data_IF_139612555380
#
_entry.id   IF_139612555380
#
_cell.length_a   1.000
_cell.length_b   1.000
_cell.length_c   1.000
_cell.angle_alpha   90.00
_cell.angle_beta   90.00
_cell.angle_gamma   90.00
#
_symmetry.space_group_name_H-M   'P 1'
#
loop_
_entity.id
_entity.type
_entity.pdbx_description
1 polymer ?
#
# COMPACT_ATOMS: atom_id res chain seq x y z
N UNK A 1 2.68 13.27 33.31
CA UNK A 1 3.19 12.32 32.72
C UNK A 1 2.49 10.93 31.82
N UNK A 2 1.61 10.87 32.21
CA UNK A 2 0.73 10.20 31.71
C UNK A 2 -0.43 10.21 30.20
N UNK A 3 -0.43 11.97 29.43
CA UNK A 3 -0.70 12.11 28.27
C UNK A 3 0.64 11.21 27.22
N UNK A 4 1.47 12.11 27.54
CA UNK A 4 2.82 11.20 26.71
C UNK A 4 2.67 10.07 26.83
N UNK A 5 2.92 8.97 27.64
CA UNK A 5 2.85 7.38 27.62
C UNK A 5 1.50 7.39 26.39
N UNK A 6 0.25 7.87 26.43
CA UNK A 6 -0.80 7.26 25.60
C UNK A 6 -0.40 7.70 24.43
N UNK A 7 0.12 9.12 24.16
CA UNK A 7 0.74 8.85 22.93
C UNK A 7 1.72 8.20 22.57
N UNK A 8 3.24 7.64 23.06
CA UNK A 8 3.54 6.91 22.20
C UNK A 8 2.98 5.10 22.20
N UNK A 9 1.71 5.18 23.45
CA UNK A 9 1.66 3.76 23.04
C UNK A 9 0.65 4.13 21.36
N UNK A 10 0.24 5.31 21.25
CA UNK A 10 -0.60 5.39 20.39
C UNK A 10 0.03 5.45 19.14
N UNK A 11 1.35 5.45 19.20
CA UNK A 11 2.16 5.75 18.33
C UNK A 11 2.30 4.48 17.48
N UNK A 12 3.15 3.53 18.69
CA UNK A 12 3.30 1.86 18.37
C UNK A 12 2.36 1.48 17.64
N UNK A 13 0.90 1.55 18.50
CA UNK A 13 -0.05 1.04 17.56
C UNK A 13 -0.38 1.24 16.24
N UNK A 14 -0.11 2.60 16.09
CA UNK A 14 -0.67 3.01 14.28
C UNK A 14 0.43 2.57 13.44
N UNK A 15 1.97 2.10 13.96
CA UNK A 15 2.77 1.34 12.99
C UNK A 15 2.66 0.53 12.92
N UNK A 16 2.07 -0.54 14.32
CA UNK A 16 2.16 -2.01 14.18
C UNK A 16 1.05 -2.05 13.24
N UNK A 17 -0.35 -1.18 13.55
CA UNK A 17 -1.47 -1.51 12.19
C UNK A 17 -1.13 -1.14 10.78
N UNK A 18 -0.06 0.26 10.45
CA UNK A 18 0.59 0.26 9.36
C UNK A 18 1.01 -0.77 8.45
N UNK A 19 1.92 -1.46 9.75
CA UNK A 19 2.74 -2.84 8.96
C UNK A 19 1.65 -3.69 8.78
N UNK A 20 0.78 -4.34 9.52
CA UNK A 20 -0.25 -5.32 9.06
C UNK A 20 -1.19 -4.78 7.80
N UNK A 21 -1.48 -3.39 7.88
CA UNK A 21 -2.47 -2.78 6.74
C UNK A 21 -1.27 -3.26 5.08
N UNK A 22 0.03 -2.98 5.50
CA UNK A 22 0.87 -3.04 4.30
C UNK A 22 0.75 -4.44 4.14
N UNK A 23 1.31 -5.54 4.84
CA UNK A 23 0.78 -7.09 4.34
C UNK A 23 -0.04 -7.42 3.90
N UNK A 24 -1.49 -6.76 4.77
CA UNK A 24 -2.63 -7.53 3.65
C UNK A 24 -2.56 -6.82 2.27
N UNK A 25 -2.57 -5.21 1.99
CA UNK A 25 -2.79 -4.83 0.60
C UNK A 25 -1.80 -5.80 -0.38
N UNK A 26 -0.28 -6.15 -0.13
CA UNK A 26 0.08 -7.17 -0.69
C UNK A 26 -0.07 -8.37 -0.78
N UNK A 27 -0.71 -8.70 -0.28
CA UNK A 27 -1.17 -10.72 -0.36
C UNK A 27 -2.81 -9.95 -1.14
N UNK A 28 -3.51 -8.73 -0.58
CA UNK A 28 -4.26 -9.03 -1.47
C UNK A 28 -4.40 -8.39 -2.97
N UNK A 29 -3.67 -7.75 -3.30
CA UNK A 29 -2.57 -7.37 -4.62
C UNK A 29 -2.76 -8.68 -5.77
N UNK A 30 -1.69 -9.76 -4.85
CA UNK A 30 -1.39 -10.73 -5.34
C UNK A 30 -2.55 -11.76 -5.87
N UNK A 31 -3.36 -11.83 -4.65
CA UNK A 31 -4.95 -12.76 -4.63
C UNK A 31 -5.52 -12.35 -5.87
N UNK A 32 -5.54 -10.75 -6.43
CA UNK A 32 -6.26 -10.45 -7.61
C UNK A 32 -5.50 -10.86 -8.47
N UNK A 33 -4.46 -10.77 -9.04
CA UNK A 33 -3.16 -11.01 -9.86
C UNK A 33 -3.68 -12.22 -10.48
N UNK A 34 -3.14 -13.22 -9.34
CA UNK A 34 -3.67 -14.64 -9.47
C UNK A 34 -5.17 -15.03 -9.83
N UNK A 35 -6.19 -14.06 -9.69
CA UNK A 35 -7.34 -14.14 -10.03
C UNK A 35 -7.52 -14.18 -11.51
N UNK A 36 -7.32 -12.94 -12.40
CA UNK A 36 -7.23 -12.68 -13.11
C UNK A 36 -6.06 -13.81 -14.49
N UNK A 37 -5.13 -14.09 -13.76
CA UNK A 37 -4.16 -14.82 -14.40
C UNK A 37 -3.68 -16.14 -14.04
N UNK A 38 -4.76 -17.06 -13.82
CA UNK A 38 -4.79 -18.31 -13.54
C UNK A 38 -3.72 -19.28 -13.98
N UNK A 39 -2.65 -19.01 -14.81
CA UNK A 39 -2.16 -19.71 -15.22
C UNK A 39 -0.45 -18.95 -15.57
N UNK A 40 -0.86 -17.80 -14.75
CA UNK A 40 0.46 -16.79 -14.83
C UNK A 40 1.47 -16.69 -14.09
N UNK A 41 2.08 -17.89 -14.00
CA UNK A 41 3.86 -17.76 -13.59
C UNK A 41 5.05 -17.43 -14.41
N UNK A 42 4.49 -17.05 -15.42
CA UNK A 42 5.78 -16.48 -16.37
C UNK A 42 6.30 -15.38 -16.19
N UNK A 43 7.38 -15.16 -16.87
CA UNK A 43 8.49 -13.53 -16.59
C UNK A 43 7.05 -12.75 -17.37
N UNK A 44 6.50 -12.84 -18.14
CA UNK A 44 5.65 -11.43 -18.95
C UNK A 44 4.68 -11.00 -18.19
N UNK A 45 3.74 -11.81 -17.47
CA UNK A 45 2.70 -12.19 -16.19
C UNK A 45 3.05 -10.91 -15.09
N UNK A 46 4.54 -11.22 -14.61
CA UNK A 46 5.02 -10.70 -13.48
C UNK A 46 5.47 -9.64 -13.88
N UNK A 47 5.76 -9.13 -15.03
CA UNK A 47 6.77 -7.69 -15.62
C UNK A 47 5.51 -6.81 -15.84
N UNK A 48 4.29 -7.59 -16.47
CA UNK A 48 2.89 -6.67 -16.39
C UNK A 48 2.40 -6.36 -15.31
N UNK A 49 2.56 -7.03 -14.60
CA UNK A 49 2.04 -6.59 -12.59
C UNK A 49 2.69 -5.87 -12.55
N UNK A 50 4.26 -5.83 -12.44
CA UNK A 50 5.05 -5.10 -11.81
C UNK A 50 4.77 -3.55 -12.05
N UNK A 51 4.59 -3.41 -13.89
CA UNK A 51 4.20 -2.29 -14.31
C UNK A 51 2.44 -1.79 -14.02
N UNK A 52 1.74 -2.30 -13.70
CA UNK A 52 0.63 -2.13 -13.39
C UNK A 52 0.17 -1.40 -11.69
N UNK A 53 1.12 -2.42 -10.64
CA UNK A 53 0.83 -1.59 -9.22
C UNK A 53 2.08 -0.44 -9.34
N UNK A 54 2.83 -0.16 -10.14
CA UNK A 54 3.62 1.14 -10.06
C UNK A 54 2.93 2.53 -10.75
N UNK A 55 2.10 1.95 -11.38
CA UNK A 55 1.34 3.25 -12.07
C UNK A 55 0.05 3.09 -11.42
N UNK A 56 -0.45 2.42 -10.61
CA UNK A 56 -1.26 2.57 -9.37
C UNK A 56 -0.56 3.20 -8.54
N UNK A 57 0.56 3.06 -8.16
CA UNK A 57 1.06 3.46 -7.08
C UNK A 57 1.34 5.20 -7.37
N UNK A 58 2.10 5.30 -8.27
CA UNK A 58 2.22 6.99 -9.16
C UNK A 58 0.94 7.31 -8.87
N UNK A 59 0.08 7.20 -9.51
CA UNK A 59 -1.36 7.69 -9.91
C UNK A 59 -2.17 7.79 -8.72
N UNK A 60 -1.88 7.30 -7.18
CA UNK A 60 -2.22 7.45 -6.26
C UNK A 60 -1.86 8.95 -5.21
N UNK A 61 -0.06 8.81 -5.56
CA UNK A 61 0.85 9.61 -4.88
C UNK A 61 0.79 10.86 -5.50
N UNK A 62 0.46 11.06 -7.03
CA UNK A 62 0.04 12.46 -7.35
C UNK A 62 -0.87 12.62 -7.05
N UNK A 63 -2.22 12.45 -7.27
CA UNK A 63 -3.76 12.40 -6.27
C UNK A 63 -3.24 13.08 -5.23
N UNK A 64 -2.88 12.20 -4.10
CA UNK A 64 -2.21 12.94 -2.88
C UNK A 64 -1.44 14.09 -2.68
N UNK A 65 -0.10 13.51 -3.73
CA UNK A 65 0.37 14.96 -3.42
C UNK A 65 -0.28 16.11 -4.27
N UNK A 66 -1.27 16.04 -5.07
CA UNK A 66 -2.37 17.27 -5.63
C UNK A 66 -3.03 18.11 -4.51
N UNK A 67 -3.46 17.72 -3.56
CA UNK A 67 -4.47 17.71 -2.23
C UNK A 67 -3.42 18.46 -1.51
N UNK A 68 -2.30 17.87 -0.81
CA UNK A 68 -1.40 18.95 0.11
C UNK A 68 -1.16 20.18 -0.71
N UNK A 69 -0.92 20.50 -2.19
CA UNK A 69 -0.33 21.68 -3.14
C UNK A 69 -1.48 22.69 -3.25
N UNK A 70 -2.96 22.09 -3.03
CA UNK A 70 -3.83 22.97 -2.96
C UNK A 70 -4.22 23.55 -1.25
N UNK A 71 -3.59 23.32 -0.49
CA UNK A 71 -3.97 24.37 0.95
C UNK A 71 -2.88 24.82 0.96
N UNK A 72 -1.53 25.03 0.47
CA UNK A 72 -0.56 26.36 0.35
C UNK A 72 -1.49 27.10 -0.65
#
# INVERSE_FOLDING_TARGET
MGRKFIEQIITLFTAAIGVMAALAWNDAVQALFNSWFPQGGGIKERFVFAIMITAIAVLVTSIFASYLDKDN
#
